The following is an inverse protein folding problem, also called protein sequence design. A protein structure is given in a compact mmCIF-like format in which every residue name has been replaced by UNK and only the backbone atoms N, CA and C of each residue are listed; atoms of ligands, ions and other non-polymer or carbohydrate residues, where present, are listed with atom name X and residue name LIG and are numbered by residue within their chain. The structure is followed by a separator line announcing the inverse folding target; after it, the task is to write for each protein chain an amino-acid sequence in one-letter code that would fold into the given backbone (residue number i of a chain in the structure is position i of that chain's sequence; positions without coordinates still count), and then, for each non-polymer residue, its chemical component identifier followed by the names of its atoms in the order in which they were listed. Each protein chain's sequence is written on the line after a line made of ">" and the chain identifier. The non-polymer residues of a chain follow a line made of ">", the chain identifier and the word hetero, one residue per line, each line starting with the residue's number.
data_IF_205639702757
#
_entry.id   IF_205639702757
#
_cell.length_a   1.000
_cell.length_b   1.000
_cell.length_c   1.000
_cell.angle_alpha   90.00
_cell.angle_beta   90.00
_cell.angle_gamma   90.00
#
_symmetry.space_group_name_H-M   'P 1'
#
loop_
_entity.id
_entity.type
_entity.pdbx_description
1 polymer ?
#
# COMPACT_ATOMS: atom_id res chain seq x y z
N UNK A 1 -7.93 16.85 -3.64
CA UNK A 1 -7.03 16.79 -4.38
C UNK A 1 -7.23 15.99 -6.20
N UNK A 2 -8.75 15.28 -6.29
CA UNK A 2 -8.28 14.41 -7.40
C UNK A 2 -7.58 13.72 -7.39
N UNK A 3 -6.83 13.02 -6.60
CA UNK A 3 -5.98 11.92 -6.86
C UNK A 3 -6.12 10.43 -5.87
N UNK A 4 -5.95 9.69 -7.07
CA UNK A 4 -6.43 8.41 -6.46
C UNK A 4 -5.16 7.53 -5.48
N UNK A 5 -5.63 6.97 -4.76
CA UNK A 5 -4.94 5.62 -4.32
C UNK A 5 -4.99 4.79 -3.77
N UNK A 6 -3.68 3.76 -3.28
CA UNK A 6 -4.60 2.01 -3.13
C UNK A 6 -4.20 2.38 -1.30
N UNK A 7 -5.59 1.76 -1.20
CA UNK A 7 -5.25 1.32 0.71
C UNK A 7 -5.51 0.07 0.79
N UNK A 8 -4.19 -0.42 1.72
CA UNK A 8 -4.62 -1.65 1.98
C UNK A 8 -5.05 -2.02 3.39
N UNK A 9 -5.77 -2.90 3.47
CA UNK A 9 -6.44 -3.22 4.50
C UNK A 9 -6.33 -4.58 4.69
N UNK A 10 -5.82 -5.03 6.87
CA UNK A 10 -6.26 -5.96 6.98
C UNK A 10 -7.22 -6.07 7.82
N UNK A 11 -7.68 -7.03 7.68
CA UNK A 11 -9.37 -7.49 7.56
C UNK A 11 -9.92 -7.72 8.87
N UNK A 12 -8.92 -8.53 9.98
CA UNK A 12 -9.64 -8.61 11.06
C UNK A 12 -10.28 -7.39 11.75
N UNK A 13 -8.84 -5.91 12.07
CA UNK A 13 -9.58 -5.05 12.74
C UNK A 13 -10.86 -4.63 11.90
N UNK A 14 -11.16 -4.62 10.92
CA UNK A 14 -12.07 -4.42 10.17
C UNK A 14 -13.66 -4.70 10.42
N UNK A 15 -12.89 -5.96 10.28
CA UNK A 15 -14.30 -7.09 10.90
C UNK A 15 -14.76 -7.11 12.13
N UNK A 16 -13.99 -6.68 13.63
CA UNK A 16 -13.89 -7.03 15.04
C UNK A 16 -14.48 -5.27 15.00
N UNK A 17 -14.03 -4.59 14.56
CA UNK A 17 -14.61 -2.97 14.57
C UNK A 17 -13.32 -2.07 15.63
N UNK A 18 -12.31 -2.46 15.11
CA UNK A 18 -11.24 -1.98 16.44
C UNK A 18 -11.33 -0.96 16.50
N UNK A 19 -11.32 -0.09 17.53
CA UNK A 19 -11.37 1.18 18.11
C UNK A 19 -10.42 2.44 16.67
N UNK A 20 -9.24 2.05 16.60
CA UNK A 20 -7.97 2.72 15.70
C UNK A 20 -8.14 2.34 14.53
N UNK A 21 -8.83 1.76 13.78
CA UNK A 21 -8.88 1.06 12.80
C UNK A 21 -10.60 1.27 11.86
N UNK A 22 -10.10 1.80 10.08
CA UNK A 22 -11.64 1.69 9.49
C UNK A 22 -12.69 1.39 9.44
N UNK A 23 -13.87 1.55 9.73
CA UNK A 23 -15.00 0.57 9.66
C UNK A 23 -15.41 0.28 8.08
N UNK A 24 -15.86 -1.14 8.35
CA UNK A 24 -16.64 -1.45 7.04
C UNK A 24 -17.05 -0.27 6.19
N UNK A 25 -17.97 0.42 6.60
CA UNK A 25 -19.00 1.30 5.68
C UNK A 25 -17.79 2.62 5.34
N UNK A 26 -16.54 2.73 5.92
CA UNK A 26 -15.48 3.85 5.71
C UNK A 26 -14.16 2.89 4.32
N UNK A 27 -14.34 1.69 4.58
CA UNK A 27 -13.53 0.73 3.93
C UNK A 27 -14.39 1.21 1.99
N UNK A 28 -16.13 0.60 2.04
CA UNK A 28 -16.39 1.04 1.13
C UNK A 28 -16.53 2.96 0.44
N UNK A 29 -17.04 3.46 1.28
CA UNK A 29 -16.89 4.73 0.78
C UNK A 29 -15.78 5.42 0.34
N UNK A 30 -14.33 4.48 0.75
CA UNK A 30 -13.10 4.88 -0.29
C UNK A 30 -13.17 4.00 -1.58
N UNK A 31 -13.76 2.69 -1.35
CA UNK A 31 -13.86 2.42 -3.06
C UNK A 31 -15.00 2.70 -4.05
N UNK A 32 -15.88 3.56 -3.23
CA UNK A 32 -17.12 4.16 -4.24
C UNK A 32 -16.39 5.73 -4.58
N UNK A 33 -15.71 5.95 -4.08
CA UNK A 33 -14.66 7.33 -4.27
C UNK A 33 -13.36 7.08 -5.26
N UNK A 34 -13.18 5.74 -5.75
CA UNK A 34 -12.59 5.15 -6.83
C UNK A 34 -10.92 4.94 -6.49
N UNK A 35 -10.75 5.32 -5.17
CA UNK A 35 -9.18 4.85 -5.16
C UNK A 35 -9.30 3.03 -4.84
N UNK A 36 -8.24 2.49 -5.03
CA UNK A 36 -7.27 1.10 -4.75
C UNK A 36 -8.12 0.55 -3.93
N UNK A 37 -8.79 -0.58 -3.24
CA UNK A 37 -8.60 -1.13 -2.25
C UNK A 37 -8.01 -2.34 -2.75
N UNK A 38 -6.49 -2.88 -1.80
CA UNK A 38 -6.10 -3.71 -1.85
C UNK A 38 -6.06 -4.85 -0.84
N UNK A 39 -5.21 -5.90 -0.38
CA UNK A 39 -5.36 -6.78 0.87
C UNK A 39 -4.04 -6.31 1.50
N UNK A 40 -4.30 -6.76 2.95
CA UNK A 40 -3.02 -6.53 4.08
C UNK A 40 -2.84 -7.90 4.94
N UNK A 41 -3.90 -8.90 4.32
CA UNK A 41 -3.62 -10.10 5.09
C UNK A 41 -5.22 -9.97 6.27
N UNK A 42 -5.31 -11.01 6.85
CA UNK A 42 -6.34 -11.11 7.74
C UNK A 42 -5.98 -10.16 9.15
N UNK A 43 -4.56 -11.53 9.69
CA UNK A 43 -4.00 -10.45 11.17
C UNK A 43 -3.04 -9.95 11.06
N UNK A 44 -2.32 -8.83 9.74
CA UNK A 44 -0.77 -8.97 9.69
C UNK A 44 -0.07 -9.77 10.10
N UNK A 45 0.13 -11.12 10.50
CA UNK A 45 1.22 -11.82 10.47
C UNK A 45 2.45 -11.94 9.27
N UNK A 46 3.38 -12.42 9.85
CA UNK A 46 4.66 -12.22 9.03
C UNK A 46 4.46 -13.56 8.13
N UNK A 47 3.86 -13.80 6.81
CA UNK A 47 3.57 -14.51 5.61
C UNK A 47 4.84 -15.64 5.76
N UNK A 48 5.90 -14.96 6.25
CA UNK A 48 7.29 -15.40 5.84
C UNK A 48 7.24 -16.96 6.69
N UNK A 49 6.85 -16.42 7.89
CA UNK A 49 6.82 -17.67 9.13
C UNK A 49 5.63 -18.76 9.21
N UNK A 50 4.69 -18.53 8.27
CA UNK A 50 3.82 -19.30 8.21
C UNK A 50 3.83 -20.54 6.91
N UNK A 51 3.12 -21.49 7.51
CA UNK A 51 2.92 -22.85 6.15
C UNK A 51 1.74 -22.61 5.13
N UNK A 52 2.34 -23.05 4.30
CA UNK A 52 1.59 -23.02 3.13
C UNK A 52 -0.42 -22.44 3.59
N UNK A 53 -0.86 -23.47 4.19
CA UNK A 53 -2.57 -23.19 4.49
C UNK A 53 -2.38 -22.22 5.03
N UNK A 54 -1.87 -21.81 6.11
CA UNK A 54 -2.12 -20.51 6.90
C UNK A 54 -1.69 -19.44 5.95
N UNK A 55 -1.06 -19.54 4.94
CA UNK A 55 -1.03 -18.03 4.13
C UNK A 55 -1.53 -18.17 3.63
N UNK A 56 -2.23 -19.47 2.86
CA UNK A 56 -3.86 -19.01 1.78
C UNK A 56 -4.96 -18.91 2.91
N UNK A 57 -4.78 -18.85 3.88
CA UNK A 57 -5.93 -18.96 5.01
C UNK A 57 -6.19 -16.96 4.94
N UNK A 58 -4.50 -16.41 4.95
CA UNK A 58 -4.18 -15.06 5.44
C UNK A 58 -4.52 -14.05 3.97
N UNK A 59 -3.95 -14.65 2.89
CA UNK A 59 -4.38 -13.51 1.57
C UNK A 59 -5.46 -14.14 0.87
N UNK A 60 -6.26 -15.44 0.91
CA UNK A 60 -7.87 -15.41 -0.13
C UNK A 60 -8.53 -14.78 0.71
N UNK A 61 -8.73 -15.07 2.32
CA UNK A 61 -10.17 -14.75 3.20
C UNK A 61 -10.11 -13.26 3.25
N UNK A 62 -9.03 -12.77 3.01
CA UNK A 62 -8.18 -10.73 3.26
C UNK A 62 -9.40 -10.58 1.82
N UNK A 63 -9.06 -11.56 0.91
CA UNK A 63 -9.76 -11.08 -0.38
C UNK A 63 -10.93 -11.12 -0.70
N UNK A 64 -11.54 -12.06 -0.13
CA UNK A 64 -12.65 -12.75 -0.25
C UNK A 64 -13.38 -11.76 0.44
N UNK A 65 -13.25 -11.48 1.61
CA UNK A 65 -14.02 -10.52 2.66
C UNK A 65 -14.44 -8.83 2.02
N UNK A 66 -12.94 -8.54 1.63
CA UNK A 66 -12.79 -7.10 0.76
C UNK A 66 -14.07 -6.97 -0.79
N UNK A 67 -13.77 -8.46 -1.55
CA UNK A 67 -14.37 -7.87 -2.44
C UNK A 67 -15.58 -8.00 -2.09
N UNK A 68 -16.50 -8.89 -1.19
CA UNK A 68 -18.07 -8.59 -0.53
C UNK A 68 -18.31 -7.68 -0.12
N UNK A 69 -17.47 -6.98 0.19
CA UNK A 69 -17.66 -5.86 1.18
C UNK A 69 -17.61 -4.13 -0.06
N UNK A 70 -17.13 -4.38 -0.69
CA UNK A 70 -16.69 -3.33 -1.63
C UNK A 70 -17.55 -3.45 -3.04
N UNK A 71 -17.51 -5.23 -3.14
CA UNK A 71 -18.12 -5.52 -4.92
C UNK A 71 -16.92 -4.96 -5.81
N UNK A 72 -15.63 -4.44 -5.19
CA UNK A 72 -14.09 -4.02 -5.98
C UNK A 72 -13.51 -5.40 -6.35
N UNK A 73 -12.66 -5.60 -7.73
CA UNK A 73 -11.66 -6.59 -8.08
C UNK A 73 -10.72 -5.99 -6.84
N UNK A 74 -10.00 -7.31 -5.84
CA UNK A 74 -9.09 -6.85 -5.11
C UNK A 74 -7.66 -7.65 -6.12
N UNK A 75 -6.77 -6.79 -6.54
CA UNK A 75 -5.64 -7.42 -7.29
C UNK A 75 -4.46 -7.09 -6.48
N UNK A 76 -4.07 -6.17 -5.95
CA UNK A 76 -2.91 -5.70 -4.88
C UNK A 76 -2.89 -6.53 -3.46
N UNK A 77 -1.73 -6.89 -3.04
CA UNK A 77 -0.99 -7.08 -1.64
C UNK A 77 -0.57 -6.28 -1.38
N UNK A 78 -0.24 -6.09 -0.19
CA UNK A 78 0.76 -5.91 0.31
C UNK A 78 1.33 -6.57 1.63
N UNK A 79 2.56 -7.10 1.35
CA UNK A 79 3.34 -8.11 2.64
C UNK A 79 3.28 -7.74 3.84
N UNK A 80 3.17 -8.03 4.59
CA UNK A 80 3.00 -7.28 5.96
C UNK A 80 4.60 -7.28 6.56
N UNK A 81 5.07 -6.47 6.95
CA UNK A 81 6.77 -5.99 7.82
C UNK A 81 7.67 -5.82 6.07
N UNK A 82 6.68 -6.14 4.62
CA UNK A 82 7.31 -6.04 4.00
C UNK A 82 7.99 -7.42 3.04
N UNK A 83 7.69 -8.54 4.14
CA UNK A 83 8.33 -9.77 4.06
C UNK A 83 7.98 -10.81 2.77
N UNK A 84 8.62 -11.31 2.54
CA UNK A 84 8.06 -12.45 1.16
C UNK A 84 9.32 -13.41 0.96
N UNK A 85 9.24 -14.35 0.85
CA UNK A 85 9.86 -15.35 0.06
C UNK A 85 9.24 -15.82 -1.42
N UNK A 86 10.03 -16.68 -1.90
CA UNK A 86 9.28 -17.30 -3.45
C UNK A 86 8.25 -18.08 -3.07
N UNK A 87 7.86 -18.61 -1.78
CA UNK A 87 6.49 -19.60 -1.09
C UNK A 87 5.45 -18.91 -1.02
N UNK A 88 5.57 -17.68 -0.66
CA UNK A 88 4.90 -16.36 -0.21
C UNK A 88 4.25 -16.00 -1.99
N UNK A 89 5.21 -15.60 -2.31
CA UNK A 89 4.80 -15.15 -3.77
C UNK A 89 4.06 -15.69 -4.55
N UNK A 90 4.35 -17.16 -4.35
CA UNK A 90 3.47 -18.62 -5.19
C UNK A 90 1.78 -18.61 -4.75
N UNK A 91 1.74 -18.60 -3.45
CA UNK A 91 0.88 -18.62 -2.69
C UNK A 91 -0.25 -17.23 -3.12
N UNK A 92 0.17 -16.01 -2.81
CA UNK A 92 -0.30 -14.37 -3.47
C UNK A 92 -0.47 -14.89 -4.88
N UNK A 93 0.14 -15.27 -5.53
CA UNK A 93 -0.72 -15.43 -7.23
C UNK A 93 -1.24 -16.21 -7.41
N UNK A 94 -1.68 -17.51 -6.21
CA UNK A 94 -2.55 -18.54 -6.53
C UNK A 94 -3.68 -18.24 -5.83
N UNK A 95 -3.80 -17.21 -4.91
CA UNK A 95 -4.83 -16.58 -4.39
C UNK A 95 -5.35 -15.61 -5.97
N UNK A 96 -5.14 -15.15 -6.44
CA UNK A 96 -5.25 -14.43 -7.58
C UNK A 96 -5.04 -12.77 -7.74
N UNK A 97 -3.85 -12.65 -6.41
CA UNK A 97 -3.64 -11.25 -6.91
C UNK A 97 -2.73 -11.27 -7.84
N UNK A 98 -2.88 -9.72 -8.47
CA UNK A 98 -2.03 -9.65 -10.12
C UNK A 98 -0.32 -8.93 -9.41
N UNK A 99 -0.20 -8.19 -8.43
CA UNK A 99 0.84 -7.60 -8.05
C UNK A 99 0.51 -7.72 -6.49
N UNK A 100 2.42 -7.47 -6.01
CA UNK A 100 1.99 -7.44 -4.70
C UNK A 100 3.55 -6.29 -3.95
N UNK A 101 3.29 -5.68 -2.91
CA UNK A 101 4.73 -4.61 -2.90
C UNK A 101 5.03 -5.43 -1.39
N UNK A 102 6.41 -4.67 -1.45
CA UNK A 102 6.92 -4.81 -0.22
C UNK A 102 6.90 -3.37 0.86
N UNK A 103 7.79 -3.50 2.11
CA UNK A 103 7.63 -2.30 2.41
C UNK A 103 9.39 -2.15 3.28
N UNK A 104 9.77 -1.14 2.49
CA UNK A 104 11.38 -0.29 2.73
C UNK A 104 11.58 0.97 3.66
N UNK A 105 12.06 1.32 4.68
CA UNK A 105 12.36 2.59 5.86
C UNK A 105 13.35 3.60 4.85
N UNK A 106 14.31 2.94 3.69
CA UNK A 106 15.00 4.17 3.05
C UNK A 106 14.08 5.07 1.64
N UNK A 107 14.23 6.07 1.89
CA UNK A 107 13.83 6.38 0.32
C UNK A 107 14.14 5.67 -0.78
N UNK A 108 15.55 5.24 -1.25
CA UNK A 108 15.93 3.99 -2.25
C UNK A 108 14.93 3.01 -1.76
N UNK A 109 14.24 2.80 -1.50
CA UNK A 109 13.32 1.19 -1.42
C UNK A 109 11.94 1.63 -2.25
N UNK A 110 11.94 3.19 -1.92
CA UNK A 110 10.67 3.41 -3.71
C UNK A 110 10.78 3.69 -4.60
N UNK A 111 12.06 3.49 -5.02
CA UNK A 111 12.18 3.35 -6.79
C UNK A 111 11.90 2.33 -7.08
N UNK A 112 11.18 1.74 -8.56
CA UNK A 112 10.87 0.71 -8.79
C UNK A 112 11.18 0.76 -10.60
N UNK A 113 11.80 0.07 -11.50
CA UNK A 113 12.18 0.05 -12.84
C UNK A 113 10.68 -0.50 -13.43
N UNK A 114 10.87 -0.08 -15.19
CA UNK A 114 10.31 -1.15 -15.92
C UNK A 114 10.02 -2.18 -16.10
N UNK A 115 11.32 -2.95 -15.02
CA UNK A 115 11.71 -4.98 -15.25
C UNK A 115 11.31 -4.99 -13.96
N UNK A 116 10.78 -4.08 -12.78
CA UNK A 116 10.90 -4.48 -11.29
C UNK A 116 9.34 -5.79 -11.69
N UNK A 117 9.64 -6.93 -10.69
CA UNK A 117 9.02 -7.77 -11.10
C UNK A 117 7.67 -7.53 -10.06
N UNK A 118 6.25 -7.57 -10.70
CA UNK A 118 5.44 -7.02 -10.16
C UNK A 118 4.54 -7.55 -8.60
N UNK A 119 5.29 -8.56 -8.01
CA UNK A 119 4.97 -9.21 -6.91
C UNK A 119 6.64 -9.23 -5.91
N UNK A 120 7.37 -8.01 -6.24
CA UNK A 120 8.03 -7.17 -5.55
C UNK A 120 7.91 -5.99 -5.56
N UNK A 121 7.10 -5.52 -5.54
CA UNK A 121 7.14 -3.55 -6.40
C UNK A 121 7.73 -3.40 -4.85
N UNK A 122 8.67 -2.61 -5.01
CA UNK A 122 9.17 -1.39 -4.07
C UNK A 122 8.36 -0.56 -3.55
N UNK A 123 8.62 -0.19 -2.15
CA UNK A 123 7.25 0.90 -1.52
C UNK A 123 8.22 1.95 -0.55
N UNK A 124 8.43 2.89 -0.01
CA UNK A 124 9.25 3.49 0.79
C UNK A 124 8.08 4.23 1.90
N UNK A 125 8.11 3.67 2.85
CA UNK A 125 7.27 4.25 4.44
C UNK A 125 7.95 5.31 4.87
N UNK A 126 7.74 6.14 4.57
CA UNK A 126 8.24 7.38 5.87
C UNK A 126 8.02 6.97 7.14
N UNK A 127 9.35 7.52 8.15
CA UNK A 127 9.44 7.68 9.42
C UNK A 127 8.73 9.10 9.48
N UNK A 128 8.48 9.50 10.91
CA UNK A 128 8.44 10.80 11.51
C UNK A 128 9.34 11.71 11.52
N UNK A 129 10.65 11.10 11.16
CA UNK A 129 11.96 11.60 11.17
C UNK A 129 12.20 11.94 9.50
N UNK A 130 11.58 11.79 8.31
CA UNK A 130 11.71 11.79 6.92
C UNK A 130 11.27 13.36 6.71
N UNK A 131 12.06 14.17 6.30
CA UNK A 131 11.72 15.76 6.20
C UNK A 131 10.59 15.80 4.48
N UNK A 132 10.16 16.26 4.53
CA UNK A 132 9.12 17.03 3.67
C UNK A 132 9.96 17.48 2.13
N UNK A 133 10.78 18.14 2.15
CA UNK A 133 11.84 18.44 1.60
C UNK A 133 12.50 17.12 0.98
N UNK A 134 12.46 16.05 1.89
CA UNK A 134 13.28 15.01 0.96
C UNK A 134 12.20 13.95 0.10
N UNK A 135 11.04 14.03 0.62
CA UNK A 135 9.90 13.19 -0.05
C UNK A 135 9.81 14.13 -1.18
N UNK A 136 9.63 15.15 -1.69
CA UNK A 136 9.63 16.41 -2.65
C UNK A 136 11.01 16.16 -3.67
N UNK A 137 12.03 16.02 -3.11
CA UNK A 137 12.53 15.77 -3.67
C UNK A 137 13.00 13.87 -4.53
N UNK A 138 12.13 13.06 -3.83
CA UNK A 138 11.67 11.66 -4.38
C UNK A 138 10.64 11.81 -5.23
N UNK A 139 9.90 12.55 -5.25
CA UNK A 139 8.72 13.13 -6.75
C UNK A 139 10.04 13.59 -7.74
N UNK A 140 10.58 14.77 -7.74
CA UNK A 140 11.60 15.55 -8.67
C UNK A 140 11.96 14.16 -8.98
N UNK A 141 13.28 13.31 -8.71
CA UNK A 141 13.37 12.19 -9.17
C UNK A 141 13.32 11.32 -9.91
N UNK A 142 12.38 11.09 -9.51
CA UNK A 142 11.18 10.30 -10.02
C UNK A 142 10.62 10.57 -11.34
N UNK A 143 10.19 11.98 -11.40
CA UNK A 143 9.89 12.69 -12.49
C UNK A 143 10.88 12.59 -13.61
N UNK A 144 11.99 13.12 -13.31
CA UNK A 144 13.60 13.58 -13.50
C UNK A 144 13.75 12.23 -14.65
N UNK A 145 13.88 10.77 -14.01
CA UNK A 145 15.03 9.63 -14.19
C UNK A 145 13.54 8.46 -14.92
N UNK A 146 11.86 9.36 -14.65
CA UNK A 146 10.91 8.52 -15.70
C UNK A 146 10.60 6.96 -14.82
N UNK A 147 11.26 7.60 -13.39
CA UNK A 147 11.11 5.83 -12.29
C UNK A 147 9.32 5.93 -11.63
N UNK A 148 9.10 5.07 -11.61
CA UNK A 148 7.80 4.61 -10.84
C UNK A 148 8.45 4.56 -9.36
N UNK A 149 7.80 5.77 -8.50
CA UNK A 149 7.97 5.82 -6.93
C UNK A 149 6.95 5.32 -6.20
N UNK A 150 7.03 5.06 -5.55
CA UNK A 150 6.15 4.08 -4.65
C UNK A 150 5.81 4.56 -2.69
N UNK A 151 4.84 5.29 -2.40
CA UNK A 151 4.89 6.05 -0.94
C UNK A 151 3.97 4.78 -0.44
N UNK A 152 4.63 4.47 0.68
CA UNK A 152 3.52 3.87 1.78
C UNK A 152 3.49 4.58 3.07
N UNK A 153 1.91 5.06 3.07
CA UNK A 153 1.56 5.93 4.43
C UNK A 153 1.23 5.25 5.66
N UNK A 154 1.53 4.83 7.00
CA UNK A 154 0.54 4.33 7.71
C UNK A 154 -0.30 5.14 8.37
N UNK A 155 0.23 6.32 9.30
CA UNK A 155 -1.01 7.19 9.61
C UNK A 155 -0.53 8.43 9.23
N UNK A 156 -1.62 8.88 8.71
CA UNK A 156 -1.73 10.54 8.16
C UNK A 156 -2.35 10.80 9.64
N UNK A 157 -1.89 11.65 10.58
CA UNK A 157 -2.32 12.27 11.73
C UNK A 157 -0.87 12.84 12.39
N UNK A 158 -1.53 13.80 12.88
CA UNK A 158 -0.55 14.69 13.85
C UNK A 158 -0.42 13.81 15.35
N UNK A 159 1.23 13.45 15.57
CA UNK A 159 1.66 12.90 16.60
C UNK A 159 3.55 12.59 16.91
N UNK A 160 3.98 12.24 17.62
CA UNK A 160 5.03 11.26 17.79
C UNK A 160 5.06 9.76 17.28
N UNK A 161 4.84 9.19 16.47
CA UNK A 161 4.56 7.76 16.55
C UNK A 161 5.51 8.14 15.40
N UNK A 162 6.53 6.61 15.61
CA UNK A 162 7.39 6.72 13.97
C UNK A 162 7.20 6.65 12.80
N UNK A 163 5.42 5.80 12.50
CA UNK A 163 5.42 5.58 10.72
C UNK A 163 4.30 7.09 10.71
N UNK A 164 4.07 7.94 11.73
CA UNK A 164 3.20 9.24 11.57
C UNK A 164 3.89 10.09 10.51
N UNK A 165 3.09 10.34 9.54
CA UNK A 165 2.94 11.99 8.73
C UNK A 165 2.16 12.57 9.18
N UNK A 166 2.31 13.82 9.19
CA UNK A 166 1.69 15.50 9.72
C UNK A 166 0.06 15.26 8.68
N UNK A 167 -0.71 16.03 8.98
CA UNK A 167 -2.00 15.80 7.99
C UNK A 167 -0.89 17.47 7.06
N UNK A 168 -0.70 18.29 7.19
CA UNK A 168 -0.11 19.25 6.90
C UNK A 168 0.79 19.05 5.93
N UNK A 169 2.08 17.94 5.90
CA UNK A 169 3.22 17.87 5.16
C UNK A 169 2.29 16.53 4.32
N UNK A 170 1.91 16.05 4.67
CA UNK A 170 0.96 14.64 3.41
C UNK A 170 -0.05 15.62 2.55
N UNK A 171 -0.32 16.62 2.83
CA UNK A 171 -1.12 17.91 2.10
C UNK A 171 -0.65 18.17 1.31
N UNK A 172 0.53 18.86 1.60
CA UNK A 172 1.60 19.54 0.78
C UNK A 172 2.20 18.78 -0.20
N UNK A 173 2.50 17.40 0.21
CA UNK A 173 3.30 16.50 -0.32
C UNK A 173 2.69 16.10 -1.58
N UNK A 174 1.11 15.90 -1.18
CA UNK A 174 0.06 15.25 -2.38
C UNK A 174 -0.53 16.75 -3.50
N UNK A 175 -0.64 17.73 -2.95
CA UNK A 175 -0.18 18.71 -3.78
C UNK A 175 0.61 19.28 -4.73
N UNK A 176 2.04 19.08 -4.01
CA UNK A 176 3.09 19.09 -4.52
C UNK A 176 3.24 17.83 -5.88
N UNK A 177 2.53 17.27 -5.49
CA UNK A 177 2.84 15.57 -6.75
C UNK A 177 2.15 16.05 -7.90
N UNK A 178 0.46 16.78 -7.62
CA UNK A 178 -0.56 17.33 -8.61
C UNK A 178 0.33 18.44 -8.97
N UNK A 179 0.95 19.47 -8.33
CA UNK A 179 1.36 20.52 -9.43
C UNK A 179 2.27 19.99 -10.10
N UNK A 180 3.52 19.17 -10.04
CA UNK A 180 4.91 19.22 -10.47
C UNK A 180 4.36 18.14 -12.07
N UNK A 181 2.97 18.03 -12.43
CA UNK A 181 2.58 17.01 -13.41
C UNK A 181 3.58 15.92 -13.82
N UNK A 182 3.81 15.42 -12.52
CA UNK A 182 4.08 13.80 -12.24
C UNK A 182 2.68 13.07 -12.50
N UNK A 183 2.56 11.98 -13.36
CA UNK A 183 1.57 11.60 -13.30
C UNK A 183 1.48 10.28 -11.92
N UNK A 184 0.13 10.75 -11.46
CA UNK A 184 -0.24 9.96 -9.98
C UNK A 184 -1.06 8.82 -10.34
N UNK A 185 -0.62 7.43 -10.08
CA UNK A 185 -1.04 6.42 -10.24
C UNK A 185 -1.40 5.69 -8.87
N UNK A 186 -2.64 4.70 -9.06
CA UNK A 186 -2.81 3.20 -8.24
C UNK A 186 -1.72 2.55 -8.22
N UNK A 187 -1.53 1.29 -7.71
CA UNK A 187 -0.39 0.27 -7.37
C UNK A 187 -0.69 -0.53 -8.79
N UNK A 188 -2.46 -1.02 -9.26
CA UNK A 188 -2.90 -1.54 -10.27
C UNK A 188 -2.51 -1.37 -11.54
N UNK A 189 -2.13 0.64 -11.38
CA UNK A 189 -2.38 0.92 -12.51
C UNK A 189 -0.82 1.26 -12.69
N UNK A 190 0.06 1.10 -11.86
CA UNK A 190 1.42 1.10 -11.75
C UNK A 190 2.23 0.06 -12.75
N UNK A 191 1.41 -0.90 -12.01
CA UNK A 191 2.12 -2.73 -12.13
C UNK A 191 1.38 -2.94 -13.64
N UNK A 192 0.96 -2.58 -14.66
CA UNK A 192 0.07 -2.44 -15.43
C UNK A 192 1.05 -2.72 -16.57
#
# INVERSE_FOLDING_TARGET
>A
AGIKGTFYIMTEPVVGGWAEYMKPNQVKDIALKGHEIGGHTVTHTDLTTLGAAKIDTEVKNSKSYLQTLTGATINSLAYPYGAFNQTVKNRVKAAGYTNARNAGTTIANGFNTKKQNVFEINSFSPTNTVSLASMKAAIDRAKANKEWFVFSFHRVQNGNGEYFTSTADFEALVNYAKNSGIKVVTIQEGAA
#
